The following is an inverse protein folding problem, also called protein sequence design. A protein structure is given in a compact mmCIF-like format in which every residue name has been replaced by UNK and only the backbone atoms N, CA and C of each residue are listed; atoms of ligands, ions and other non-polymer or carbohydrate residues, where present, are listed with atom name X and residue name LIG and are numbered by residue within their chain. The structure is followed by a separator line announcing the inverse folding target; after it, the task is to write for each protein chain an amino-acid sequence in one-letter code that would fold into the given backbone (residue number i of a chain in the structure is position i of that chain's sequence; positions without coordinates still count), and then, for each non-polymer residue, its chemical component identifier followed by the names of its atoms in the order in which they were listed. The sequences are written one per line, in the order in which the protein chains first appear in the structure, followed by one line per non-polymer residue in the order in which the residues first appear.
data_IF_695697093325
#
_entry.id   IF_695697093325
#
_cell.length_a   1.000
_cell.length_b   1.000
_cell.length_c   1.000
_cell.angle_alpha   90.00
_cell.angle_beta   90.00
_cell.angle_gamma   90.00
#
_symmetry.space_group_name_H-M   'P 1'
#
loop_
_entity.id
_entity.type
_entity.pdbx_description
1 polymer ?
#
# COMPACT_ATOMS: atom_id res chain seq x y z
N UNK A 1 -18.93 28.03 -26.96
CA UNK A 1 -17.86 27.59 -25.66
C UNK A 1 -18.71 26.75 -24.91
N UNK A 2 -18.99 25.57 -24.68
CA UNK A 2 -19.77 24.55 -24.04
C UNK A 2 -19.12 24.21 -22.85
N UNK A 3 -18.98 24.33 -21.82
CA UNK A 3 -18.93 23.52 -20.48
C UNK A 3 -18.85 21.80 -20.71
N UNK A 4 -17.64 21.62 -21.15
CA UNK A 4 -17.28 20.33 -20.59
C UNK A 4 -18.25 19.95 -19.40
N UNK A 5 -19.05 18.88 -19.43
CA UNK A 5 -19.44 17.92 -18.15
C UNK A 5 -18.29 17.07 -17.73
N UNK A 6 -18.51 17.28 -16.20
CA UNK A 6 -17.32 16.37 -15.91
C UNK A 6 -17.48 14.81 -15.57
N UNK A 7 -16.70 13.92 -15.86
CA UNK A 7 -17.29 12.49 -16.35
C UNK A 7 -16.94 12.11 -14.87
N UNK A 8 -17.97 11.42 -14.40
CA UNK A 8 -18.59 11.07 -12.50
C UNK A 8 -16.96 9.93 -12.54
N UNK A 9 -16.50 10.64 -11.36
CA UNK A 9 -15.12 9.72 -10.53
C UNK A 9 -15.92 8.24 -10.66
N UNK A 10 -16.07 6.86 -11.28
CA UNK A 10 -16.45 5.84 -10.79
C UNK A 10 -16.05 4.98 -9.79
N UNK A 11 -16.23 4.65 -9.24
CA UNK A 11 -16.14 4.05 -7.57
C UNK A 11 -14.27 3.19 -6.96
N UNK A 12 -14.10 4.17 -6.93
CA UNK A 12 -12.97 3.84 -5.81
C UNK A 12 -13.49 2.95 -3.98
N UNK A 13 -12.82 1.67 -4.01
CA UNK A 13 -13.23 0.94 -3.30
C UNK A 13 -13.33 1.32 -1.63
N UNK A 14 -13.96 2.49 -1.06
CA UNK A 14 -13.68 3.11 -0.03
C UNK A 14 -14.67 2.75 0.89
N UNK A 15 -13.65 2.43 2.26
CA UNK A 15 -14.73 1.99 3.98
C UNK A 15 -14.14 3.24 4.25
N UNK A 16 -15.23 4.12 4.38
CA UNK A 16 -15.14 4.88 4.78
C UNK A 16 -15.30 4.97 6.85
N UNK A 17 -14.59 5.06 7.02
CA UNK A 17 -14.79 4.76 8.63
C UNK A 17 -15.46 6.28 9.53
N UNK A 18 -16.33 6.30 9.88
CA UNK A 18 -16.79 7.40 11.03
C UNK A 18 -17.10 7.22 12.39
N UNK A 19 -16.00 6.27 13.02
CA UNK A 19 -16.35 5.92 13.87
C UNK A 19 -15.82 6.93 15.11
N UNK A 20 -16.37 7.69 15.36
CA UNK A 20 -15.42 8.53 16.78
C UNK A 20 -14.87 7.42 17.87
N UNK A 21 -12.99 7.18 17.70
CA UNK A 21 -13.06 6.58 18.42
C UNK A 21 -13.21 7.04 20.10
N UNK A 22 -14.23 7.17 21.29
CA UNK A 22 -14.58 7.50 22.03
C UNK A 22 -14.95 6.08 22.81
N UNK A 23 -14.04 6.46 23.89
CA UNK A 23 -13.99 5.28 24.90
C UNK A 23 -14.12 3.97 25.14
N UNK A 24 -12.60 3.41 24.57
CA UNK A 24 -12.23 1.98 24.69
C UNK A 24 -11.69 3.08 26.80
N UNK A 25 -12.61 2.30 27.77
CA UNK A 25 -11.85 2.43 29.17
C UNK A 25 -10.18 2.13 29.35
N UNK A 26 -9.62 3.58 29.32
CA UNK A 26 -8.38 2.93 30.18
C UNK A 26 -8.70 2.76 31.17
N UNK A 27 -8.34 1.08 31.14
CA UNK A 27 -8.29 0.10 32.49
C UNK A 27 -7.46 1.29 33.87
N UNK A 28 -7.63 1.12 34.76
CA UNK A 28 -6.85 1.78 35.97
C UNK A 28 -5.64 0.71 36.31
N UNK A 29 -4.45 1.03 35.63
CA UNK A 29 -3.19 -0.13 35.96
C UNK A 29 -3.11 0.27 37.75
N UNK A 30 -3.66 -0.77 38.08
CA UNK A 30 -3.58 -1.15 39.54
C UNK A 30 -2.55 -2.74 40.00
N UNK A 31 -1.70 -2.59 39.99
CA UNK A 31 -0.76 -3.75 40.61
C UNK A 31 0.47 -3.22 40.97
N UNK A 32 1.41 -3.13 41.83
CA UNK A 32 2.69 -2.66 42.08
C UNK A 32 2.87 -4.10 42.42
N UNK A 33 3.63 -4.88 41.27
CA UNK A 33 4.77 -6.29 41.98
C UNK A 33 6.15 -5.96 40.97
N UNK A 34 6.67 -6.26 41.74
CA UNK A 34 7.77 -6.35 41.91
C UNK A 34 9.10 -6.57 40.37
N UNK A 35 9.94 -5.79 40.06
CA UNK A 35 10.15 -6.16 38.67
C UNK A 35 10.94 -7.44 38.78
N UNK A 36 10.29 -8.54 37.99
CA UNK A 36 10.44 -9.99 37.78
C UNK A 36 10.98 -9.70 36.17
N UNK A 37 12.17 -10.56 36.09
CA UNK A 37 13.46 -11.10 35.27
C UNK A 37 12.58 -11.22 34.17
N UNK A 38 11.36 -10.93 33.26
CA UNK A 38 10.90 -11.95 32.37
C UNK A 38 10.91 -10.80 30.67
N UNK A 39 12.95 -10.50 30.84
CA UNK A 39 13.12 -9.38 29.71
C UNK A 39 13.16 -11.04 28.49
N UNK A 40 12.60 -12.25 28.36
CA UNK A 40 13.41 -13.15 27.35
C UNK A 40 12.85 -13.89 26.62
N UNK A 41 11.03 -13.86 26.91
CA UNK A 41 10.09 -14.64 26.19
C UNK A 41 9.81 -13.94 25.12
N UNK A 42 10.01 -14.20 23.87
CA UNK A 42 9.37 -13.79 22.40
C UNK A 42 8.67 -14.60 21.86
N UNK A 43 7.66 -14.97 20.58
CA UNK A 43 6.43 -13.65 21.02
C UNK A 43 5.70 -13.91 22.35
N UNK A 44 5.04 -12.30 22.43
CA UNK A 44 3.81 -12.41 23.58
C UNK A 44 2.47 -12.60 22.47
N UNK A 45 1.67 -12.80 23.66
CA UNK A 45 0.22 -13.02 23.25
C UNK A 45 -0.21 -12.30 23.66
N UNK A 46 -1.78 -11.56 23.15
CA UNK A 46 -2.17 -10.38 23.61
C UNK A 46 -3.43 -11.10 23.57
N UNK A 47 -4.23 -11.11 24.58
CA UNK A 47 -6.01 -11.52 24.00
C UNK A 47 -6.69 -9.99 24.04
N UNK A 48 -7.36 -9.73 22.75
CA UNK A 48 -7.79 -8.30 22.32
C UNK A 48 -9.35 -8.48 22.49
N UNK A 49 -10.37 -9.94 22.69
CA UNK A 49 -11.35 -9.82 22.86
C UNK A 49 -11.51 -10.87 24.37
N UNK A 50 -12.21 -10.99 25.47
CA UNK A 50 -12.21 -11.71 26.19
C UNK A 50 -12.78 -13.14 26.23
N UNK A 51 -13.02 -13.78 25.25
CA UNK A 51 -13.67 -15.06 24.90
C UNK A 51 -12.21 -15.53 24.19
N UNK A 52 -10.87 -14.51 23.50
CA UNK A 52 -10.02 -15.27 23.31
C UNK A 52 -10.33 -15.32 21.37
N UNK A 53 -11.23 -15.06 20.92
CA UNK A 53 -11.94 -15.29 19.50
C UNK A 53 -10.81 -14.27 18.65
N UNK A 54 -10.16 -13.41 19.53
CA UNK A 54 -9.45 -12.32 18.91
C UNK A 54 -8.13 -12.18 19.68
N UNK A 55 -6.97 -12.29 19.16
CA UNK A 55 -5.70 -12.48 19.65
C UNK A 55 -4.37 -11.71 18.71
N UNK A 56 -3.61 -11.02 19.44
CA UNK A 56 -2.50 -10.65 18.62
C UNK A 56 -0.97 -11.32 19.44
N UNK A 57 -0.11 -11.98 18.44
CA UNK A 57 1.19 -12.00 18.81
C UNK A 57 1.82 -10.55 18.44
N UNK A 58 3.39 -10.39 19.79
CA UNK A 58 3.41 -9.44 19.38
C UNK A 58 5.02 -9.93 19.35
N UNK A 59 5.75 -9.49 18.32
CA UNK A 59 7.52 -10.25 18.29
C UNK A 59 8.13 -9.02 17.69
N UNK A 60 8.92 -8.87 19.01
CA UNK A 60 10.71 -8.02 19.52
C UNK A 60 11.69 -8.91 18.57
N UNK A 61 11.99 -8.26 17.53
CA UNK A 61 12.96 -8.53 16.47
C UNK A 61 13.86 -7.18 16.04
N UNK A 62 15.21 -7.55 14.96
CA UNK A 62 15.86 -6.87 14.67
C UNK A 62 15.23 -6.39 13.11
N UNK A 63 15.48 -5.61 12.26
CA UNK A 63 15.36 -5.17 11.07
C UNK A 63 16.59 -4.48 10.22
N UNK A 64 17.08 -4.73 9.10
CA UNK A 64 18.35 -4.13 8.35
C UNK A 64 17.95 -2.69 7.69
N UNK A 65 17.67 -1.48 7.45
CA UNK A 65 17.65 -0.59 6.30
C UNK A 65 18.83 -0.09 5.70
N UNK A 66 18.63 -0.31 4.95
CA UNK A 66 20.09 0.45 3.87
C UNK A 66 20.51 1.71 4.45
N UNK A 67 19.33 2.63 4.75
CA UNK A 67 19.63 3.92 5.36
C UNK A 67 19.56 4.00 6.76
N UNK A 68 18.62 3.70 7.66
CA UNK A 68 18.74 3.86 8.87
C UNK A 68 19.73 3.03 9.95
N UNK A 69 19.78 2.04 8.86
CA UNK A 69 20.93 0.67 9.52
C UNK A 69 20.08 -0.34 10.27
N UNK A 70 20.93 -1.31 11.03
CA UNK A 70 20.10 -1.57 12.57
C UNK A 70 19.16 -1.26 13.43
N UNK A 71 18.05 -1.63 13.34
CA UNK A 71 17.10 -0.87 14.47
C UNK A 71 15.52 -2.12 14.49
N UNK A 72 15.39 -1.85 15.90
CA UNK A 72 14.28 -3.13 16.77
C UNK A 72 13.04 -2.58 16.42
N UNK A 73 12.41 -3.38 16.26
CA UNK A 73 10.69 -3.89 15.49
C UNK A 73 9.81 -4.55 16.38
N UNK A 74 8.70 -3.89 16.77
CA UNK A 74 7.80 -4.67 17.33
C UNK A 74 6.73 -5.30 15.93
N UNK A 75 6.80 -6.20 15.34
CA UNK A 75 5.55 -7.34 14.36
C UNK A 75 4.68 -7.45 15.27
N UNK A 76 3.28 -6.97 14.88
CA UNK A 76 2.48 -7.25 15.54
C UNK A 76 1.68 -8.45 14.32
N UNK A 77 1.15 -9.62 14.68
CA UNK A 77 0.30 -10.47 13.91
C UNK A 77 -0.84 -10.74 14.28
N UNK A 78 -2.09 -10.25 13.69
CA UNK A 78 -3.28 -11.00 14.32
C UNK A 78 -3.69 -12.07 14.38
N UNK A 79 -4.40 -12.63 15.11
CA UNK A 79 -4.77 -14.36 15.35
C UNK A 79 -6.27 -14.49 15.64
N UNK A 80 -7.38 -14.58 14.49
CA UNK A 80 -8.56 -15.03 14.48
C UNK A 80 -9.22 -14.51 13.53
N UNK A 81 -8.96 -13.68 12.82
CA UNK A 81 -9.25 -12.67 11.47
C UNK A 81 -9.99 -13.58 10.40
N UNK A 82 -8.93 -15.03 10.45
CA UNK A 82 -9.72 -15.58 9.53
C UNK A 82 -10.75 -16.44 9.58
N UNK A 83 -11.26 -16.58 11.07
CA UNK A 83 -12.79 -17.36 11.32
C UNK A 83 -13.46 -16.05 10.64
N UNK A 84 -13.96 -15.30 9.95
CA UNK A 84 -14.53 -14.15 9.62
C UNK A 84 -14.23 -14.32 8.22
N UNK A 85 -13.34 -14.62 7.72
CA UNK A 85 -12.92 -14.60 6.18
C UNK A 85 -11.98 -13.68 6.01
N UNK A 86 -11.76 -13.26 6.78
CA UNK A 86 -10.73 -12.00 7.17
C UNK A 86 -9.52 -12.50 6.94
N UNK A 87 -8.18 -12.26 5.74
CA UNK A 87 -6.87 -12.43 5.95
C UNK A 87 -5.96 -12.10 7.30
N UNK A 88 -5.39 -12.56 7.70
CA UNK A 88 -4.40 -12.12 9.12
C UNK A 88 -3.96 -10.98 8.93
N UNK A 89 -3.63 -9.76 9.48
CA UNK A 89 -2.85 -8.51 9.23
C UNK A 89 -1.62 -8.81 9.40
N UNK A 90 -0.80 -8.51 9.61
CA UNK A 90 0.74 -7.88 10.58
C UNK A 90 1.24 -6.60 9.83
N UNK A 91 1.32 -6.26 11.08
CA UNK A 91 1.59 -4.26 11.42
C UNK A 91 2.81 -4.58 12.07
N UNK A 92 3.87 -3.88 11.26
CA UNK A 92 5.45 -3.76 12.05
C UNK A 92 5.58 -2.15 12.68
N UNK A 93 6.34 -1.95 13.75
CA UNK A 93 6.24 -0.30 14.22
C UNK A 93 8.02 -0.69 14.81
N UNK A 94 8.34 0.88 14.06
CA UNK A 94 9.72 0.69 14.89
C UNK A 94 10.25 1.50 16.37
N UNK A 95 10.96 0.94 17.15
CA UNK A 95 10.93 1.06 18.32
C UNK A 95 11.81 1.90 18.61
N UNK A 96 11.29 3.09 19.51
CA UNK A 96 12.31 4.32 19.69
C UNK A 96 12.96 3.35 21.20
N UNK A 97 14.33 3.27 20.52
CA UNK A 97 15.09 2.26 21.73
C UNK A 97 15.69 3.54 22.85
N UNK A 98 15.89 4.91 22.91
CA UNK A 98 16.13 5.65 23.92
C UNK A 98 15.07 6.36 25.00
N UNK A 99 13.97 5.70 24.64
CA UNK A 99 12.30 5.79 25.29
C UNK A 99 11.40 4.88 25.63
N UNK A 100 11.92 3.99 25.26
CA UNK A 100 11.19 2.48 25.15
C UNK A 100 11.66 1.14 25.53
N UNK A 101 11.36 0.45 26.56
CA UNK A 101 12.04 -0.62 26.75
C UNK A 101 11.00 -1.69 25.24
N UNK A 102 11.96 -3.10 25.21
CA UNK A 102 11.43 -4.05 24.76
C UNK A 102 10.06 -4.74 24.84
N UNK A 103 10.00 -4.33 26.28
CA UNK A 103 8.31 -5.20 26.64
C UNK A 103 7.40 -4.01 26.44
N UNK A 104 7.41 -2.63 26.29
CA UNK A 104 6.82 -1.81 26.23
C UNK A 104 6.06 -1.33 24.70
N UNK A 105 5.39 -2.23 24.61
CA UNK A 105 5.34 -1.80 23.22
C UNK A 105 4.07 -1.00 22.46
N UNK A 106 3.81 -0.05 21.81
CA UNK A 106 2.62 0.85 21.84
C UNK A 106 1.36 -0.44 21.20
N UNK A 107 0.12 0.41 22.14
CA UNK A 107 -1.33 -0.24 21.78
C UNK A 107 -1.90 0.46 20.44
N UNK A 108 -1.36 0.83 19.42
CA UNK A 108 -2.47 1.19 18.22
C UNK A 108 -2.30 0.39 17.52
N UNK A 109 -1.43 -0.42 17.10
CA UNK A 109 -1.82 -2.17 16.42
C UNK A 109 -2.93 -3.20 16.52
N UNK A 110 -3.01 -2.86 18.03
CA UNK A 110 -3.46 -4.13 19.03
C UNK A 110 -5.24 -3.46 18.62
N UNK A 111 -5.17 -2.37 18.96
CA UNK A 111 -6.57 -1.62 18.57
C UNK A 111 -7.05 -1.50 17.34
N UNK A 112 -6.12 -1.37 16.50
CA UNK A 112 -6.62 -1.37 14.97
C UNK A 112 -7.07 -3.07 14.54
N UNK A 113 -6.41 -3.90 15.22
CA UNK A 113 -6.72 -5.41 14.91
C UNK A 113 -8.11 -5.21 15.15
N UNK A 114 -9.10 -4.54 16.98
CA UNK A 114 -10.23 -5.11 17.44
C UNK A 114 -10.91 -4.53 16.36
N UNK A 115 -10.95 -3.38 15.95
CA UNK A 115 -11.43 -2.37 14.42
C UNK A 115 -11.56 -3.55 13.47
N UNK A 116 -10.39 -3.82 13.13
CA UNK A 116 -10.74 -4.72 12.07
C UNK A 116 -11.38 -6.26 11.86
N UNK A 117 -11.36 -6.39 13.45
CA UNK A 117 -12.80 -7.73 13.52
C UNK A 117 -13.89 -7.48 13.81
N UNK A 118 -14.46 -6.32 14.13
CA UNK A 118 -15.19 -5.88 14.16
C UNK A 118 -15.88 -5.42 12.55
N UNK A 119 -15.45 -4.79 11.69
CA UNK A 119 -15.62 -4.50 10.69
C UNK A 119 -15.74 -6.00 10.15
N UNK A 120 -15.10 -6.90 9.95
CA UNK A 120 -14.93 -7.98 9.41
C UNK A 120 -16.31 -8.90 10.02
N UNK A 121 -17.29 -8.79 11.35
CA UNK A 121 -17.67 -9.38 11.36
C UNK A 121 -19.10 -8.81 10.85
N UNK A 122 -18.74 -7.69 10.59
CA UNK A 122 -20.08 -6.98 9.59
C UNK A 122 -19.99 -7.33 8.13
N UNK A 123 -19.37 -8.32 8.00
CA UNK A 123 -19.29 -8.74 6.38
C UNK A 123 -17.71 -7.39 5.36
N UNK A 124 -17.43 -6.69 6.27
CA UNK A 124 -16.52 -5.52 5.68
C UNK A 124 -15.21 -6.15 6.11
N UNK A 125 -14.63 -6.81 5.10
CA UNK A 125 -13.56 -7.28 4.83
C UNK A 125 -12.50 -6.84 3.32
N UNK A 126 -10.60 -6.98 3.83
CA UNK A 126 -9.68 -6.00 3.25
C UNK A 126 -9.15 -7.39 2.99
N UNK A 127 -8.47 -7.06 1.29
CA UNK A 127 -7.89 -7.58 0.75
C UNK A 127 -6.42 -6.22 0.21
N UNK A 128 -5.75 -7.60 -0.77
CA UNK A 128 -4.51 -6.53 -1.02
C UNK A 128 -5.03 -5.81 -1.92
N UNK A 129 -4.18 -4.15 -1.77
CA UNK A 129 -4.44 -3.08 -1.72
C UNK A 129 -5.38 -2.60 -1.22
N UNK A 130 -6.50 -3.06 -0.77
CA UNK A 130 -7.68 -2.11 -0.03
C UNK A 130 -6.98 -1.13 0.55
N UNK A 131 -7.86 -0.41 1.39
CA UNK A 131 -7.50 1.05 1.98
C UNK A 131 -8.38 1.16 2.99
N UNK A 132 -7.82 1.98 4.27
CA UNK A 132 -8.51 2.31 5.41
C UNK A 132 -8.33 3.54 5.79
N UNK A 133 -9.23 4.35 5.59
CA UNK A 133 -8.96 5.79 6.00
C UNK A 133 -9.70 6.44 7.52
N UNK A 134 -9.09 7.36 7.63
CA UNK A 134 -9.24 7.90 8.98
C UNK A 134 -9.42 9.42 8.89
N UNK A 135 -10.56 10.07 9.35
CA UNK A 135 -10.90 11.57 9.33
C UNK A 135 -9.97 11.92 10.46
N UNK A 136 -10.18 11.62 11.68
CA UNK A 136 -9.83 12.68 13.20
C UNK A 136 -9.11 11.68 14.29
N UNK A 137 -9.01 10.37 14.00
CA UNK A 137 -8.48 9.60 14.90
C UNK A 137 -7.29 9.29 15.12
N UNK A 138 -6.32 9.43 16.16
CA UNK A 138 -4.20 9.06 16.05
C UNK A 138 -4.68 7.56 15.99
N UNK A 139 -3.36 7.40 15.13
CA UNK A 139 -3.18 5.84 15.10
C UNK A 139 -1.85 5.73 15.28
N UNK A 140 -1.41 5.01 16.26
CA UNK A 140 0.31 5.09 16.77
C UNK A 140 0.85 6.48 16.95
N UNK A 141 0.67 6.89 17.96
CA UNK A 141 0.40 8.42 18.73
C UNK A 141 0.80 9.55 18.07
N UNK A 142 0.18 9.21 16.59
CA UNK A 142 0.65 10.18 15.30
C UNK A 142 -1.35 10.59 15.02
N UNK A 143 -1.12 11.82 14.81
CA UNK A 143 -2.57 12.69 14.68
C UNK A 143 -2.75 12.65 12.88
N UNK A 144 -1.24 12.44 12.37
CA UNK A 144 -1.12 12.71 10.88
C UNK A 144 -1.02 11.45 9.86
N UNK A 145 -0.92 10.49 10.75
CA UNK A 145 -1.21 9.13 9.72
C UNK A 145 -2.84 8.99 9.81
N UNK A 146 -3.51 9.23 8.70
CA UNK A 146 -4.68 8.91 7.73
C UNK A 146 -5.14 8.07 6.81
N UNK A 147 -4.15 6.95 6.10
CA UNK A 147 -4.17 5.83 5.27
C UNK A 147 -3.47 4.83 5.80
N UNK A 148 -4.13 3.61 6.00
CA UNK A 148 -3.88 1.93 6.02
C UNK A 148 -3.89 1.52 4.65
N UNK A 149 -2.75 1.27 3.52
CA UNK A 149 -3.06 0.52 2.83
C UNK A 149 -2.72 -1.01 3.01
N UNK A 150 -3.43 -2.56 2.70
CA UNK A 150 -3.34 -3.35 2.98
C UNK A 150 -2.19 -4.18 1.79
N UNK A 151 -1.10 -3.89 1.50
CA UNK A 151 -0.43 -4.65 0.90
C UNK A 151 -0.37 -5.86 1.00
N UNK A 152 0.12 -6.36 -0.16
CA UNK A 152 0.24 -8.05 -0.15
C UNK A 152 1.79 -8.59 1.27
N UNK A 153 1.56 -10.07 1.32
CA UNK A 153 2.42 -10.38 2.13
C UNK A 153 4.18 -9.90 1.74
N UNK A 154 4.69 -9.37 2.81
CA UNK A 154 6.12 -9.00 2.53
C UNK A 154 7.10 -10.68 3.37
N UNK A 155 8.26 -10.14 3.15
CA UNK A 155 9.43 -10.54 3.94
C UNK A 155 9.70 -9.84 5.23
N UNK A 156 9.64 -10.72 5.96
CA UNK A 156 10.17 -9.87 7.44
C UNK A 156 11.38 -10.57 8.30
N UNK A 157 12.52 -9.91 7.94
CA UNK A 157 13.81 -10.27 8.39
C UNK A 157 13.54 -10.48 9.93
N UNK A 158 14.48 -11.78 10.32
CA UNK A 158 14.33 -12.25 11.79
C UNK A 158 13.08 -12.41 12.45
N UNK A 159 11.97 -12.72 11.52
CA UNK A 159 10.31 -12.91 12.19
C UNK A 159 10.43 -14.62 11.91
N UNK A 160 10.59 -15.48 12.75
CA UNK A 160 10.52 -16.84 12.47
C UNK A 160 9.08 -17.20 11.68
N UNK A 161 9.05 -17.80 10.48
CA UNK A 161 8.32 -18.53 9.90
C UNK A 161 6.75 -19.19 10.18
N UNK A 162 7.32 -19.89 11.44
CA UNK A 162 6.14 -20.79 12.52
C UNK A 162 5.27 -20.14 12.97
N UNK A 163 5.32 -18.70 13.12
CA UNK A 163 4.57 -17.75 13.71
C UNK A 163 3.41 -16.89 12.54
N UNK A 164 4.26 -16.87 11.21
CA UNK A 164 3.82 -16.10 10.35
C UNK A 164 2.24 -16.52 9.84
N UNK A 165 1.29 -16.33 9.12
CA UNK A 165 0.33 -16.52 8.88
C UNK A 165 0.28 -17.21 7.35
N UNK A 166 -0.11 -18.44 6.95
CA UNK A 166 0.01 -18.19 5.03
C UNK A 166 -0.82 -16.86 4.30
N UNK A 167 -2.21 -16.96 4.76
CA UNK A 167 -3.23 -16.15 4.36
C UNK A 167 -3.08 -14.76 5.01
N UNK A 168 -1.91 -13.53 4.68
CA UNK A 168 -1.81 -12.33 5.25
C UNK A 168 -1.85 -11.12 4.49
N UNK A 169 -2.01 -10.23 4.80
CA UNK A 169 -1.88 -8.99 4.72
C UNK A 169 -0.82 -8.09 5.39
N UNK A 170 0.25 -7.16 4.67
CA UNK A 170 1.09 -6.55 5.43
C UNK A 170 0.22 -4.78 5.75
N UNK A 171 -0.04 -4.40 6.64
CA UNK A 171 -0.62 -2.75 6.67
C UNK A 171 0.06 -1.92 6.55
N UNK A 172 0.65 -1.13 5.76
CA UNK A 172 1.74 0.13 5.38
C UNK A 172 0.75 1.55 5.68
N UNK A 173 1.33 1.90 7.05
CA UNK A 173 0.38 3.47 7.50
C UNK A 173 0.89 4.45 7.08
N UNK A 174 0.04 5.09 6.31
CA UNK A 174 0.65 6.53 5.34
C UNK A 174 0.49 7.91 6.24
N UNK A 175 0.78 8.80 6.28
CA UNK A 175 0.61 10.01 6.47
C UNK A 175 -0.46 10.49 6.14
N UNK A 176 -0.99 11.84 6.39
CA UNK A 176 -1.78 12.47 5.71
C UNK A 176 -1.43 13.24 3.88
N UNK A 177 -0.63 13.53 3.97
CA UNK A 177 0.66 14.15 3.06
C UNK A 177 0.65 12.73 1.71
N UNK A 178 1.45 11.67 2.59
CA UNK A 178 1.48 10.46 1.73
C UNK A 178 0.03 10.27 1.13
N UNK A 179 -1.09 9.72 2.15
CA UNK A 179 -2.24 9.50 1.69
C UNK A 179 -2.72 10.67 0.60
N UNK A 180 -2.75 11.56 0.56
CA UNK A 180 -2.95 12.85 -0.88
C UNK A 180 -1.91 12.06 -1.93
N UNK A 181 -1.16 12.06 -1.39
CA UNK A 181 -0.20 11.57 -2.97
C UNK A 181 -0.60 10.34 -3.53
N UNK A 182 -1.01 8.84 -2.74
CA UNK A 182 -1.52 8.21 -2.87
C UNK A 182 -2.87 7.84 -3.61
N UNK A 183 -3.86 8.93 -3.05
CA UNK A 183 -5.13 9.54 -3.85
C UNK A 183 -5.77 10.20 -5.25
N UNK A 184 -4.22 11.12 -5.22
CA UNK A 184 -4.11 11.71 -6.28
C UNK A 184 -3.18 11.20 -7.62
N UNK A 185 -2.05 10.45 -7.33
CA UNK A 185 -1.17 10.12 -8.16
C UNK A 185 -0.59 8.65 -7.55
N UNK A 186 -1.48 7.53 -7.15
CA UNK A 186 -1.78 6.49 -7.35
C UNK A 186 -0.82 5.73 -6.22
N UNK A 187 -0.84 4.50 -5.78
CA UNK A 187 -0.20 3.51 -4.46
C UNK A 187 0.78 3.10 -4.92
N UNK A 188 1.45 3.04 -6.36
CA UNK A 188 2.61 2.92 -6.32
C UNK A 188 3.61 3.85 -6.30
N UNK A 189 2.76 5.06 -6.75
CA UNK A 189 4.36 6.10 -6.52
C UNK A 189 4.31 6.00 -5.19
N UNK A 190 3.82 6.36 -3.90
CA UNK A 190 3.87 6.20 -2.58
C UNK A 190 4.72 5.49 -1.98
N UNK A 191 4.22 4.00 -2.48
CA UNK A 191 5.17 2.49 -2.13
C UNK A 191 6.62 3.05 -2.29
N UNK A 192 6.34 3.48 -3.66
CA UNK A 192 8.11 3.39 -4.20
C UNK A 192 8.93 4.64 -3.68
N UNK A 193 8.27 5.89 -3.43
CA UNK A 193 8.88 6.86 -2.43
C UNK A 193 9.16 6.30 -0.95
N UNK A 194 8.02 5.28 -0.44
CA UNK A 194 8.48 4.80 0.82
C UNK A 194 9.48 3.68 0.63
N UNK A 195 9.95 2.88 -0.33
CA UNK A 195 10.91 1.76 -0.38
C UNK A 195 11.77 2.95 -0.91
N UNK A 196 12.22 3.65 -1.09
CA UNK A 196 13.20 4.38 -1.66
C UNK A 196 13.71 5.38 -0.76
N UNK A 197 13.03 5.88 0.27
CA UNK A 197 13.56 6.45 1.58
C UNK A 197 14.20 5.65 2.31
N UNK A 198 14.17 4.27 2.55
CA UNK A 198 15.06 3.57 3.44
C UNK A 198 16.07 2.34 2.67
N UNK A 199 15.91 2.69 1.01
CA UNK A 199 16.35 1.80 0.09
C UNK A 199 16.16 0.50 0.44
N UNK A 200 14.83 0.34 0.70
CA UNK A 200 13.99 -1.38 1.40
C UNK A 200 13.01 -1.29 -0.06
N UNK A 201 13.55 -2.37 -0.71
CA UNK A 201 12.35 -3.04 -1.83
C UNK A 201 11.20 -3.96 -1.11
N UNK A 202 10.00 -4.16 -1.78
CA UNK A 202 9.61 -3.14 -2.52
C UNK A 202 9.07 -1.64 -1.22
N UNK A 203 8.96 -2.06 -0.41
CA UNK A 203 8.50 -1.06 0.23
C UNK A 203 9.22 -1.20 2.13
N UNK A 204 9.32 -0.20 2.46
CA UNK A 204 9.44 -0.74 4.03
C UNK A 204 7.98 -1.02 4.84
N UNK A 205 8.42 -2.19 5.40
CA UNK A 205 7.37 -3.36 6.10
C UNK A 205 7.20 -2.59 7.59
N UNK A 206 7.49 -1.62 8.03
CA UNK A 206 7.10 -0.81 9.20
C UNK A 206 7.10 0.20 9.26
N UNK A 207 6.60 1.02 9.93
CA UNK A 207 5.89 2.30 10.36
C UNK A 207 7.36 2.85 11.69
N UNK A 208 8.21 4.15 11.24
CA UNK A 208 8.63 4.68 12.47
C UNK A 208 7.74 5.76 12.59
N UNK A 209 7.71 5.92 13.53
CA UNK A 209 6.68 7.35 14.07
C UNK A 209 7.17 8.00 14.11
N UNK A 210 8.74 8.92 14.37
CA UNK A 210 9.47 9.78 13.88
C UNK A 210 9.60 10.25 12.59
N UNK A 211 9.35 9.48 11.79
CA UNK A 211 9.89 9.82 10.48
C UNK A 211 9.18 10.64 9.70
N UNK A 212 9.14 11.62 9.06
CA UNK A 212 8.54 12.79 8.39
C UNK A 212 8.20 12.39 6.95
N UNK A 213 7.03 12.79 6.07
CA UNK A 213 6.71 12.28 4.86
C UNK A 213 7.40 12.19 3.84
N UNK A 214 7.79 11.24 3.15
CA UNK A 214 8.54 10.56 2.36
C UNK A 214 8.08 11.23 0.83
N UNK A 215 7.46 11.45 0.85
CA UNK A 215 6.64 12.16 -0.12
C UNK A 215 5.19 13.20 0.04
N UNK A 216 5.17 14.46 -0.62
CA UNK A 216 4.14 15.43 -0.88
C UNK A 216 3.20 15.80 -1.94
N UNK A 217 2.17 15.94 -2.24
CA UNK A 217 1.52 16.58 -3.34
C UNK A 217 2.15 18.03 -3.96
N UNK A 218 2.84 18.82 -3.26
CA UNK A 218 3.58 19.63 -4.11
C UNK A 218 4.84 19.40 -4.57
N UNK A 219 5.06 18.26 -4.29
CA UNK A 219 6.31 17.21 -4.93
C UNK A 219 5.85 17.30 -6.36
N UNK A 220 4.72 16.73 -6.39
CA UNK A 220 3.99 15.92 -7.97
C UNK A 220 3.33 16.94 -8.53
N UNK A 221 3.39 18.60 -8.25
CA UNK A 221 2.70 19.45 -9.24
C UNK A 221 3.78 19.47 -10.57
N UNK A 222 2.73 19.41 -12.10
CA UNK A 222 2.62 19.40 -13.38
C UNK A 222 3.35 17.72 -13.30
N UNK A 223 2.92 16.60 -12.90
CA UNK A 223 2.82 15.62 -13.24
C UNK A 223 1.56 15.21 -14.63
N UNK A 224 2.21 14.42 -15.42
CA UNK A 224 1.18 14.43 -16.21
C UNK A 224 -0.67 13.76 -16.25
N UNK A 225 -0.39 12.82 -14.43
CA UNK A 225 -1.63 12.65 -14.16
C UNK A 225 -2.64 13.82 -13.67
N UNK A 226 -2.06 15.05 -13.64
CA UNK A 226 -2.57 16.53 -13.25
C UNK A 226 -3.59 16.87 -14.49
N UNK A 227 -3.49 16.19 -15.57
CA UNK A 227 -4.05 16.44 -17.14
C UNK A 227 -4.69 15.39 -17.53
N UNK A 228 -4.94 14.01 -17.27
CA UNK A 228 -5.23 12.48 -17.11
C UNK A 228 -6.03 12.15 -16.43
N UNK A 229 -7.45 11.84 -16.48
CA UNK A 229 -8.08 10.83 -15.96
C UNK A 229 -7.74 8.88 -15.28
N UNK A 230 -7.22 9.13 -14.73
CA UNK A 230 -6.54 7.94 -14.12
C UNK A 230 -7.46 6.66 -14.23
N UNK A 231 -7.73 5.77 -14.64
CA UNK A 231 -8.83 4.58 -14.20
C UNK A 231 -8.30 3.52 -13.64
N UNK A 232 -8.47 3.22 -12.42
CA UNK A 232 -7.79 2.73 -11.45
C UNK A 232 -8.77 1.15 -10.93
N UNK A 233 -8.17 0.18 -11.29
CA UNK A 233 -8.65 -1.43 -10.60
C UNK A 233 -7.68 -1.91 -9.98
N UNK A 234 -8.06 -2.41 -8.62
CA UNK A 234 -7.27 -3.28 -7.96
C UNK A 234 -6.50 -4.33 -8.19
N UNK A 235 -4.86 -3.94 -8.42
CA UNK A 235 -4.17 -5.11 -8.45
C UNK A 235 -3.94 -5.35 -10.02
N UNK A 236 -4.26 -4.26 -10.61
CA UNK A 236 -3.62 -4.10 -12.00
C UNK A 236 -2.42 -3.68 -12.19
N UNK A 237 -0.97 -4.15 -12.80
CA UNK A 237 0.03 -3.96 -12.55
C UNK A 237 1.00 -3.45 -13.98
N UNK A 238 1.00 -2.88 -14.12
CA UNK A 238 2.30 -2.79 -15.79
C UNK A 238 3.93 -3.08 -15.07
N UNK A 239 4.68 -3.57 -16.00
CA UNK A 239 6.01 -4.02 -15.81
C UNK A 239 6.53 -3.74 -17.08
N UNK A 240 7.92 -3.36 -16.86
CA UNK A 240 8.75 -3.58 -18.16
C UNK A 240 9.86 -4.85 -17.72
N UNK A 241 10.21 -5.21 -18.68
CA UNK A 241 11.34 -6.29 -19.00
C UNK A 241 11.92 -6.15 -19.97
N UNK A 242 13.29 -6.11 -19.87
CA UNK A 242 13.75 -5.63 -21.20
C UNK A 242 13.03 -4.30 -22.03
N UNK A 243 13.23 -4.54 -23.33
CA UNK A 243 12.22 -3.98 -24.34
C UNK A 243 10.27 -3.89 -24.13
N UNK A 244 10.13 -5.00 -23.61
CA UNK A 244 8.32 -5.60 -23.32
C UNK A 244 7.89 -4.60 -22.19
N UNK A 245 6.48 -4.40 -22.92
CA UNK A 245 5.66 -3.81 -21.70
C UNK A 245 4.62 -4.87 -21.37
N UNK A 246 4.61 -4.79 -20.20
CA UNK A 246 3.59 -6.17 -19.69
C UNK A 246 2.40 -5.83 -18.92
N UNK A 247 1.16 -5.83 -19.32
CA UNK A 247 0.23 -5.44 -18.40
C UNK A 247 -0.62 -6.75 -17.62
N UNK A 248 -0.84 -6.88 -16.35
CA UNK A 248 -1.31 -8.08 -15.91
C UNK A 248 -2.35 -7.47 -14.81
N UNK A 249 -3.25 -8.38 -15.74
CA UNK A 249 -5.01 -7.88 -15.16
C UNK A 249 -5.42 -8.88 -14.39
N UNK A 250 -5.87 -8.84 -13.09
CA UNK A 250 -6.41 -9.34 -11.97
C UNK A 250 -7.59 -10.09 -13.06
N UNK A 251 -8.40 -11.48 -12.64
CA UNK A 251 -9.48 -12.11 -13.35
C UNK A 251 -10.80 -11.10 -12.93
N UNK A 252 -10.67 -10.93 -11.53
CA UNK A 252 -12.01 -9.73 -11.56
C UNK A 252 -11.57 -8.57 -11.41
N UNK A 253 -11.02 -8.16 -11.83
CA UNK A 253 -10.92 -7.00 -12.76
C UNK A 253 -11.52 -6.95 -14.54
N UNK A 254 -10.90 -8.23 -15.01
CA UNK A 254 -11.08 -8.49 -16.46
C UNK A 254 -12.04 -8.28 -16.97
N UNK A 255 -13.82 -8.13 -16.66
CA UNK A 255 -14.88 -7.69 -16.65
C UNK A 255 -15.37 -6.24 -16.57
N UNK A 256 -14.00 -5.17 -15.79
CA UNK A 256 -14.98 -4.09 -15.56
C UNK A 256 -13.80 -3.41 -16.75
N UNK A 257 -12.80 -3.93 -16.84
CA UNK A 257 -11.56 -3.31 -17.46
C UNK A 257 -12.41 -3.25 -19.48
N UNK A 258 -12.83 -4.76 -19.69
CA UNK A 258 -13.50 -4.73 -20.91
C UNK A 258 -14.38 -3.78 -21.25
N UNK A 259 -15.25 -4.07 -20.37
CA UNK A 259 -16.69 -2.78 -20.14
C UNK A 259 -16.04 -1.45 -20.41
N UNK A 260 -15.42 -1.08 -20.15
CA UNK A 260 -14.57 0.52 -20.10
C UNK A 260 -14.07 0.23 -21.45
N UNK A 261 -13.00 -0.45 -22.12
CA UNK A 261 -12.50 -0.54 -23.09
C UNK A 261 -13.60 -0.46 -24.36
N UNK A 262 -14.85 -1.36 -24.04
CA UNK A 262 -15.61 -1.85 -25.24
C UNK A 262 -16.73 0.22 -24.90
N UNK A 263 -16.25 0.51 -24.29
CA UNK A 263 -17.40 1.82 -24.22
C UNK A 263 -17.18 3.07 -24.38
N UNK A 264 -15.32 2.98 -24.43
CA UNK A 264 -14.36 3.85 -25.10
C UNK A 264 -14.29 4.20 -26.36
N UNK A 265 -14.61 5.29 -27.26
CA UNK A 265 -14.43 5.47 -28.58
C UNK A 265 -12.69 5.41 -28.96
N UNK A 266 -12.61 4.91 -30.40
CA UNK A 266 -11.31 4.33 -30.56
C UNK A 266 -9.98 5.19 -30.77
N UNK A 267 -10.55 6.90 -30.38
CA UNK A 267 -9.63 7.70 -30.45
C UNK A 267 -9.19 8.44 -29.15
N UNK A 268 -9.98 7.84 -27.77
CA UNK A 268 -9.72 7.71 -26.45
C UNK A 268 -8.46 7.66 -25.70
N UNK A 269 -8.00 8.56 -25.33
CA UNK A 269 -6.91 8.13 -24.52
C UNK A 269 -7.61 7.23 -23.30
N UNK A 270 -6.92 6.46 -23.17
CA UNK A 270 -7.12 5.41 -21.98
C UNK A 270 -6.08 5.21 -20.94
N UNK A 271 -5.89 5.88 -19.87
CA UNK A 271 -5.02 5.59 -18.58
C UNK A 271 -5.05 4.33 -17.67
N UNK A 272 -4.73 3.77 -17.18
CA UNK A 272 -4.73 2.71 -15.79
C UNK A 272 -3.74 3.05 -14.78
N UNK A 273 -4.20 3.69 -13.61
CA UNK A 273 -3.17 3.36 -12.29
C UNK A 273 -2.88 1.69 -12.44
N UNK A 274 -1.55 1.83 -12.04
CA UNK A 274 -1.02 0.67 -11.60
C UNK A 274 -0.69 0.31 -9.95
N UNK A 275 -0.51 -0.91 -9.92
CA UNK A 275 0.18 -1.27 -8.17
C UNK A 275 1.37 -2.42 -8.82
N UNK A 276 1.73 -2.15 -7.48
CA UNK A 276 3.34 -3.36 -7.06
C UNK A 276 3.26 -4.58 -7.92
N UNK A 277 3.79 -4.90 -8.59
CA UNK A 277 3.61 -6.38 -9.35
C UNK A 277 4.57 -7.52 -8.28
N UNK A 278 3.82 -8.73 -8.01
CA UNK A 278 4.76 -9.76 -6.76
C UNK A 278 5.76 -9.89 -7.10
N UNK A 279 6.57 -9.96 -8.64
CA UNK A 279 7.86 -10.53 -9.45
C UNK A 279 8.23 -9.57 -9.68
N UNK A 280 8.12 -8.38 -9.55
CA UNK A 280 9.11 -7.13 -10.10
C UNK A 280 10.26 -7.45 -8.84
N UNK A 281 11.46 -6.90 -9.32
CA UNK A 281 12.97 -6.79 -8.62
C UNK A 281 13.27 -5.11 -8.55
N UNK A 282 12.47 -4.35 -9.20
CA UNK A 282 12.29 -3.14 -8.84
C UNK A 282 11.00 -2.49 -9.34
N UNK A 283 11.29 -1.06 -9.28
CA UNK A 283 10.33 0.19 -9.24
C UNK A 283 10.70 1.81 -9.55
N UNK A 284 9.95 2.21 -10.43
CA UNK A 284 10.49 4.08 -10.80
C UNK A 284 9.75 4.92 -9.61
N UNK A 285 10.59 5.93 -9.17
CA UNK A 285 10.17 6.77 -8.76
C UNK A 285 10.47 7.84 -9.03
N UNK A 286 9.22 8.74 -8.75
CA UNK A 286 9.62 10.45 -9.77
C UNK A 286 9.07 11.40 -8.55
N UNK A 287 9.82 12.69 -8.73
CA UNK A 287 8.66 13.60 -8.15
C UNK A 287 9.31 14.93 -9.26
N UNK A 288 8.34 15.90 -9.12
CA UNK A 288 9.01 17.23 -9.42
C UNK A 288 10.46 17.59 -8.93
N UNK A 289 11.24 18.11 -10.11
CA UNK A 289 12.18 19.07 -9.64
C UNK A 289 13.79 18.50 -10.16
N UNK A 290 14.28 18.02 -8.87
CA UNK A 290 15.72 17.41 -8.29
C UNK A 290 16.15 16.75 -9.73
N UNK A 291 16.03 15.54 -9.96
CA UNK A 291 16.04 15.03 -11.46
C UNK A 291 14.87 15.12 -12.40
N UNK A 292 15.14 15.24 -13.69
CA UNK A 292 14.06 15.72 -14.80
C UNK A 292 13.60 14.76 -14.85
N UNK A 293 14.22 13.04 -14.88
CA UNK A 293 14.31 11.98 -15.36
C UNK A 293 13.90 10.94 -14.13
N UNK A 294 13.10 10.21 -14.12
CA UNK A 294 12.36 8.81 -12.96
C UNK A 294 13.24 8.16 -12.81
N UNK A 295 13.71 7.45 -11.61
CA UNK A 295 14.60 7.10 -11.24
C UNK A 295 14.38 5.28 -10.46
N UNK A 296 15.06 4.54 -10.89
CA UNK A 296 14.98 2.86 -10.76
C UNK A 296 14.73 3.07 -9.16
N UNK A 297 14.43 2.08 -8.81
CA UNK A 297 15.02 1.63 -7.11
C UNK A 297 14.60 0.29 -7.15
N UNK A 298 15.33 -0.72 -6.16
CA UNK A 298 14.98 -2.46 -5.94
C UNK A 298 16.56 -3.45 -6.03
N UNK A 299 16.37 -3.91 -5.67
CA UNK A 299 17.65 -5.79 -6.05
C UNK A 299 17.68 -5.73 -6.97
N UNK A 300 16.91 -5.60 -8.68
CA UNK A 300 17.71 -5.56 -9.66
C UNK A 300 16.70 -4.36 -10.81
N UNK A 301 17.52 -5.12 -11.93
CA UNK A 301 16.76 -4.58 -13.43
C UNK A 301 16.20 -5.27 -14.03
N UNK A 302 15.56 -6.50 -13.72
CA UNK A 302 14.86 -7.67 -14.78
C UNK A 302 13.65 -7.26 -14.83
N UNK A 303 12.83 -6.62 -14.03
CA UNK A 303 11.33 -6.52 -14.14
C UNK A 303 10.83 -5.84 -13.05
N UNK A 304 10.88 -4.62 -13.76
CA UNK A 304 10.58 -3.23 -13.43
C UNK A 304 8.84 -2.55 -13.45
N UNK A 305 8.39 -2.32 -11.92
CA UNK A 305 6.98 -2.44 -11.77
C UNK A 305 6.95 -0.29 -11.82
N UNK A 306 5.93 -0.33 -13.06
CA UNK A 306 5.70 1.29 -13.24
C UNK A 306 3.82 1.48 -12.76
N UNK A 307 4.15 2.72 -12.19
CA UNK A 307 3.30 3.16 -11.56
C UNK A 307 1.81 3.45 -12.51
N UNK A 308 1.63 3.64 -13.31
CA UNK A 308 0.64 3.98 -14.34
C UNK A 308 0.90 3.82 -16.05
N UNK A 309 0.24 3.22 -16.66
CA UNK A 309 -0.05 3.06 -18.33
C UNK A 309 -0.90 4.01 -19.04
N UNK A 310 0.02 4.56 -19.96
CA UNK A 310 -1.31 5.50 -20.80
C UNK A 310 -1.07 4.52 -22.41
N UNK A 311 -2.89 4.67 -22.89
CA UNK A 311 -2.39 4.00 -24.08
C UNK A 311 -3.57 5.21 -25.07
N UNK A 312 -2.31 5.91 -26.06
CA UNK A 312 -2.93 6.94 -27.04
C UNK A 312 -3.01 6.11 -28.36
N UNK A 313 -4.06 6.25 -28.82
CA UNK A 313 -4.94 5.61 -30.16
C UNK A 313 -4.12 6.79 -31.45
N UNK A 314 -4.18 6.16 -32.61
CA UNK A 314 -4.33 7.70 -33.68
C UNK A 314 -2.73 8.08 -33.22
N UNK A 315 -1.78 7.80 -33.48
CA UNK A 315 -0.36 8.92 -33.21
C UNK A 315 0.14 8.39 -34.87
N UNK A 316 1.20 9.27 -34.92
CA UNK A 316 1.80 9.18 -36.01
C UNK A 316 3.25 7.48 -36.11
N UNK A 317 3.33 7.24 -35.42
CA UNK A 317 3.99 6.31 -34.76
C UNK A 317 3.54 5.73 -33.62
N UNK A 318 4.02 4.09 -33.81
CA UNK A 318 4.37 2.44 -32.64
C UNK A 318 5.59 3.35 -31.80
N UNK A 319 5.09 4.02 -30.28
CA UNK A 319 5.96 4.17 -29.88
C UNK A 319 6.29 4.09 -27.83
N UNK A 320 6.63 3.74 -27.21
CA UNK A 320 6.75 2.97 -25.90
C UNK A 320 7.72 4.56 -25.33
N UNK A 321 6.96 5.10 -24.64
CA UNK A 321 8.03 6.46 -24.18
C UNK A 321 7.91 6.20 -22.95
N UNK A 322 8.81 6.16 -21.66
CA UNK A 322 8.91 6.35 -20.34
C UNK A 322 8.23 7.66 -19.94
N UNK A 323 7.88 7.64 -18.66
CA UNK A 323 6.98 9.15 -18.49
C UNK A 323 6.76 9.20 -17.21
N UNK A 324 7.73 9.66 -16.39
CA UNK A 324 7.33 10.07 -15.09
C UNK A 324 7.91 8.10 -14.62
N UNK A 325 6.70 7.75 -13.38
CA UNK A 325 6.89 6.11 -13.35
C UNK A 325 6.17 5.74 -13.89
N UNK A 326 5.64 6.16 -15.06
CA UNK A 326 4.85 4.62 -15.82
C UNK A 326 5.55 5.06 -17.25
N UNK A 327 4.34 4.68 -17.80
CA UNK A 327 4.75 4.14 -19.53
C UNK A 327 3.24 4.67 -20.41
N UNK A 328 3.74 5.49 -21.70
CA UNK A 328 3.12 5.93 -22.45
C UNK A 328 2.99 4.81 -23.70
N UNK A 329 1.85 4.08 -24.36
CA UNK A 329 2.53 3.36 -25.75
C UNK A 329 1.02 4.19 -26.83
N UNK A 330 2.00 4.89 -27.34
CA UNK A 330 1.48 4.81 -28.82
C UNK A 330 0.90 4.25 -29.92
N UNK A 331 0.31 4.44 -30.53
CA UNK A 331 -0.27 2.98 -31.69
C UNK A 331 -1.08 4.19 -32.52
N UNK A 332 -0.84 3.52 -33.78
CA UNK A 332 -0.54 3.94 -35.65
C UNK A 332 -2.13 3.86 -35.68
N UNK A 333 -2.71 2.69 -35.05
CA UNK A 333 -3.67 2.04 -35.36
C UNK A 333 -5.06 2.99 -35.21
N UNK A 334 -6.08 3.07 -35.80
CA UNK A 334 -7.86 3.23 -35.46
C UNK A 334 -8.45 2.46 -35.09
N UNK A 335 -8.08 1.08 -34.40
CA UNK A 335 -8.94 -0.02 -34.39
C UNK A 335 -8.27 -0.65 -32.67
N UNK A 336 -8.87 -0.37 -31.54
CA UNK A 336 -8.22 -0.56 -30.62
C UNK A 336 -8.54 -1.70 -30.39
N UNK A 337 -9.51 -2.48 -30.80
CA UNK A 337 -9.77 -3.78 -30.22
C UNK A 337 -9.36 -5.09 -30.78
N UNK A 338 -7.94 -4.74 -31.67
CA UNK A 338 -6.93 -6.12 -32.17
C UNK A 338 -5.92 -5.71 -31.41
N UNK A 339 -5.17 -4.63 -30.45
CA UNK A 339 -4.17 -4.29 -30.11
C UNK A 339 -4.10 -4.80 -28.93
N UNK A 340 -5.53 -4.55 -27.60
CA UNK A 340 -6.05 -4.81 -26.54
C UNK A 340 -5.82 -6.14 -26.41
N UNK A 341 -6.06 -7.26 -27.42
CA UNK A 341 -6.34 -9.01 -26.91
C UNK A 341 -4.99 -9.49 -27.67
N UNK A 342 -3.93 -8.96 -26.92
CA UNK A 342 -3.07 -10.42 -26.65
C UNK A 342 -3.10 -11.21 -25.72
N UNK A 343 -3.57 -12.52 -26.44
CA UNK A 343 -3.76 -13.87 -26.07
C UNK A 343 -3.49 -14.14 -24.35
N UNK A 344 -4.81 -13.87 -23.35
CA UNK A 344 -4.22 -14.46 -22.65
C UNK A 344 -4.32 -16.37 -22.42
N UNK A 345 -3.25 -16.24 -22.15
CA UNK A 345 -3.00 -18.17 -21.76
C UNK A 345 -2.52 -18.00 -20.44
#
# INVERSE_FOLDING_TARGET
MDKASNPSSKRRFFLPIREKISSIKRQPSTSSSSPSKDEGSWPKTVPLLPDGQMQALVYHHEINSMVSGKMYCWTYISKGLAKLGQKEVIFTVRRREKTEAAATFPPGPLEWFSILYSLAQNGQIVDEFHQTRFESSPLLDRLDVRLIIYYPPLELQHVPLSIIPRERLQAIPLTASEAQVAQSYGVMRVISHLGSSERYFPVMPWIDRDRRDCVAAWQMKGSLRDQLPMLSFLGVSCVKRNTTISVYIPRNAEPEIAAEVKSSSATTVLSLDCFPYKHSDSGMVWHQGITPSPRAYGTGTSCISLGFIIFCPQQDLDELRLMEDGVSCKDTNSSPNEAWIGHAS
#
